data_IF_355405777415
#
_entry.id   IF_355405777415
#
_cell.length_a   1.000
_cell.length_b   1.000
_cell.length_c   1.000
_cell.angle_alpha   90.00
_cell.angle_beta   90.00
_cell.angle_gamma   90.00
#
_symmetry.space_group_name_H-M   'P 1'
#
loop_
_entity.id
_entity.type
_entity.pdbx_description
1 polymer ?
#
# COMPACT_ATOMS: atom_id res chain seq x y z
N UNK A 1 -3.65 -15.55 13.75
CA UNK A 1 -3.57 -14.81 14.73
C UNK A 1 -1.82 -14.92 15.08
N UNK A 2 -1.29 -16.65 15.00
CA UNK A 2 -0.10 -16.58 15.21
C UNK A 2 0.94 -15.86 14.52
N UNK A 3 0.69 -15.31 13.40
CA UNK A 3 1.49 -14.57 12.91
C UNK A 3 1.88 -13.18 13.40
N UNK A 4 0.63 -12.66 14.04
CA UNK A 4 0.72 -11.33 14.30
C UNK A 4 1.01 -11.27 15.92
N UNK A 5 1.28 -12.57 16.27
CA UNK A 5 1.75 -12.96 18.14
C UNK A 5 3.36 -12.88 18.30
N UNK A 6 3.99 -13.44 16.71
CA UNK A 6 5.31 -13.61 16.55
C UNK A 6 6.05 -12.57 15.63
N UNK A 7 5.35 -11.64 14.82
CA UNK A 7 6.22 -10.47 14.54
C UNK A 7 6.13 -9.34 14.86
N UNK A 8 6.15 -9.39 15.99
CA UNK A 8 6.09 -8.21 16.63
C UNK A 8 7.05 -7.18 16.78
N UNK A 9 8.62 -7.35 16.56
CA UNK A 9 9.18 -6.89 15.93
C UNK A 9 9.18 -5.75 14.97
N UNK A 10 7.85 -6.12 14.21
CA UNK A 10 7.46 -5.70 12.85
C UNK A 10 6.23 -4.44 13.25
N UNK A 11 6.17 -4.51 14.79
CA UNK A 11 4.80 -3.62 14.91
C UNK A 11 5.79 -2.33 15.65
N UNK A 12 4.73 -0.82 15.85
CA UNK A 12 5.20 0.24 16.81
C UNK A 12 5.39 -0.39 18.33
N UNK A 13 6.36 0.64 18.65
CA UNK A 13 6.99 0.27 19.78
C UNK A 13 6.08 0.35 21.04
N UNK A 14 4.98 1.41 20.69
CA UNK A 14 3.45 0.92 21.80
C UNK A 14 3.71 -0.68 22.01
N UNK A 15 2.86 -1.34 20.50
CA UNK A 15 3.03 -2.99 20.89
C UNK A 15 4.28 -3.44 21.60
N UNK A 16 5.44 -2.99 20.96
CA UNK A 16 6.48 -3.64 21.59
C UNK A 16 6.71 -3.51 23.03
N UNK A 17 6.14 -2.16 23.72
CA UNK A 17 6.02 -2.10 24.93
C UNK A 17 5.52 -3.24 25.68
N UNK A 18 4.00 -2.92 25.44
CA UNK A 18 2.47 -3.28 25.55
C UNK A 18 3.22 -4.91 26.22
N UNK A 19 3.66 -6.09 25.00
CA UNK A 19 3.40 -6.88 24.99
C UNK A 19 4.36 -7.83 25.78
N UNK A 20 5.64 -7.27 26.57
CA UNK A 20 6.31 -7.64 27.73
C UNK A 20 5.40 -7.49 29.44
N UNK A 21 4.41 -7.17 28.79
CA UNK A 21 2.71 -6.68 30.04
C UNK A 21 1.86 -7.95 29.74
N UNK A 22 1.39 -7.90 28.86
CA UNK A 22 0.27 -8.99 28.04
C UNK A 22 0.36 -8.67 26.81
N UNK A 23 0.07 -9.80 25.91
CA UNK A 23 -0.03 -9.79 24.37
C UNK A 23 -1.50 -9.19 24.02
N UNK A 24 -1.43 -8.04 23.37
CA UNK A 24 -2.92 -7.55 22.85
C UNK A 24 -3.43 -8.40 21.60
N UNK A 25 -3.03 -9.58 20.50
CA UNK A 25 -3.23 -10.28 20.10
C UNK A 25 -3.82 -11.35 20.73
N UNK A 26 -3.57 -11.56 22.03
CA UNK A 26 -4.39 -12.93 22.77
C UNK A 26 -5.94 -11.90 23.38
N UNK A 27 -6.69 -11.88 22.67
CA UNK A 27 -8.36 -11.54 22.83
C UNK A 27 -8.62 -11.72 24.13
N UNK A 28 -9.14 -11.29 25.29
CA UNK A 28 -9.96 -11.55 26.63
C UNK A 28 -11.65 -11.80 26.04
N UNK A 29 -12.44 -11.37 25.03
CA UNK A 29 -13.69 -11.40 24.36
C UNK A 29 -13.92 -11.54 23.00
N UNK A 30 -12.81 -11.88 22.41
CA UNK A 30 -13.40 -12.16 21.01
C UNK A 30 -12.79 -13.43 20.98
N UNK A 31 -13.67 -14.33 20.08
CA UNK A 31 -13.23 -15.72 20.27
C UNK A 31 -13.12 -15.94 18.60
N UNK A 32 -12.66 -16.96 17.95
CA UNK A 32 -12.56 -17.12 16.45
C UNK A 32 -13.79 -17.93 16.10
N UNK A 33 -14.60 -17.73 14.77
CA UNK A 33 -15.71 -18.23 14.43
C UNK A 33 -15.45 -19.27 13.52
N UNK A 34 -15.47 -20.36 13.20
CA UNK A 34 -14.66 -20.97 12.06
C UNK A 34 -16.27 -21.08 11.07
N UNK A 35 -17.40 -21.16 11.05
CA UNK A 35 -18.26 -21.10 9.95
C UNK A 35 -19.90 -20.78 10.56
N UNK A 36 -20.84 -21.45 10.23
CA UNK A 36 -22.21 -20.55 10.68
C UNK A 36 -22.94 -21.72 11.43
N UNK A 37 -22.44 -22.50 11.39
CA UNK A 37 -22.77 -24.11 11.54
C UNK A 37 -22.56 -24.04 13.61
N UNK A 38 -21.21 -23.31 13.57
CA UNK A 38 -20.93 -23.20 14.76
C UNK A 38 -21.58 -21.87 16.02
N UNK A 39 -22.21 -21.26 14.95
CA UNK A 39 -23.30 -19.92 15.38
C UNK A 39 -24.59 -20.15 15.75
N UNK A 40 -24.92 -20.03 17.16
CA UNK A 40 -26.13 -20.00 17.72
C UNK A 40 -26.68 -18.57 17.53
N UNK A 41 -27.57 -18.50 16.44
CA UNK A 41 -28.32 -16.46 16.22
C UNK A 41 -29.17 -16.18 17.47
N UNK A 42 -28.39 -16.40 18.48
CA UNK A 42 -29.33 -15.89 19.92
C UNK A 42 -29.16 -14.61 20.26
N UNK A 43 -30.01 -13.57 20.03
CA UNK A 43 -29.89 -12.19 21.03
C UNK A 43 -28.40 -11.25 20.37
N UNK A 44 -27.96 -9.94 20.60
CA UNK A 44 -27.46 -9.21 20.00
C UNK A 44 -25.93 -9.75 20.30
N UNK A 45 -25.44 -9.65 18.79
CA UNK A 45 -23.76 -9.78 18.63
C UNK A 45 -23.27 -8.91 18.02
N UNK A 46 -21.79 -9.48 17.55
CA UNK A 46 -20.94 -8.62 16.90
C UNK A 46 -19.97 -9.82 16.17
N UNK A 47 -20.17 -9.98 14.79
CA UNK A 47 -19.00 -10.70 14.21
C UNK A 47 -18.70 -10.36 12.91
N UNK A 48 -17.33 -10.51 12.98
CA UNK A 48 -16.40 -9.48 12.00
C UNK A 48 -15.89 -10.51 11.08
N UNK A 49 -16.23 -10.89 9.56
CA UNK A 49 -16.16 -11.69 8.53
C UNK A 49 -15.56 -11.50 7.51
N UNK A 50 -14.99 -11.92 6.89
CA UNK A 50 -14.54 -12.14 5.36
C UNK A 50 -15.31 -12.46 4.49
N UNK A 51 -14.85 -12.16 2.93
CA UNK A 51 -13.99 -10.99 2.60
C UNK A 51 -14.93 -9.39 2.88
N UNK A 52 -13.97 -8.34 3.20
CA UNK A 52 -14.41 -7.34 3.26
C UNK A 52 -15.44 -6.65 2.59
N UNK A 53 -15.80 -6.91 1.12
CA UNK A 53 -16.44 -6.56 0.21
C UNK A 53 -17.59 -7.56 -0.26
N UNK A 54 -17.65 -8.42 0.30
CA UNK A 54 -18.70 -9.64 0.25
C UNK A 54 -19.37 -10.15 -0.76
N UNK A 55 -18.17 -10.27 -1.69
CA UNK A 55 -18.59 -11.03 -2.98
C UNK A 55 -19.17 -12.48 -2.65
N UNK A 56 -18.48 -13.01 -1.83
CA UNK A 56 -18.69 -14.63 -1.22
C UNK A 56 -18.62 -14.89 0.15
N UNK A 57 -18.74 -15.88 0.64
CA UNK A 57 -18.38 -16.63 1.79
C UNK A 57 -19.27 -16.19 3.01
N UNK A 58 -18.63 -16.39 4.58
CA UNK A 58 -19.06 -16.01 5.46
C UNK A 58 -19.92 -14.60 5.49
N UNK A 59 -19.05 -13.83 5.27
CA UNK A 59 -19.49 -11.70 5.34
C UNK A 59 -20.66 -11.71 4.50
N UNK A 60 -21.08 -12.86 3.50
CA UNK A 60 -22.03 -12.58 2.87
C UNK A 60 -22.88 -13.52 3.60
N UNK A 61 -22.82 -14.24 3.62
CA UNK A 61 -24.61 -15.48 3.79
C UNK A 61 -24.88 -14.68 5.21
N UNK A 62 -23.92 -14.76 6.53
CA UNK A 62 -24.61 -13.61 7.60
C UNK A 62 -25.21 -12.41 6.86
N UNK A 63 -24.85 -11.53 5.63
CA UNK A 63 -25.44 -10.24 5.61
C UNK A 63 -26.25 -10.43 4.94
N UNK A 64 -26.70 -11.81 3.76
CA UNK A 64 -28.10 -12.30 3.12
C UNK A 64 -29.01 -12.52 4.78
N UNK A 65 -28.84 -13.32 6.05
CA UNK A 65 -29.41 -13.44 6.64
C UNK A 65 -29.63 -12.46 7.61
N UNK A 66 -29.10 -11.38 7.43
CA UNK A 66 -29.63 -10.11 8.15
C UNK A 66 -30.08 -9.31 7.76
N UNK A 67 -30.05 -9.07 6.89
CA UNK A 67 -30.12 -7.76 6.13
C UNK A 67 -31.90 -7.80 6.19
N UNK A 68 -32.71 -8.03 6.60
CA UNK A 68 -33.69 -8.30 6.04
C UNK A 68 -34.36 -7.15 7.18
N UNK A 69 -33.82 -7.37 8.86
CA UNK A 69 -34.15 -7.01 9.61
C UNK A 69 -33.74 -5.78 9.73
N UNK A 70 -34.68 -4.57 10.43
CA UNK A 70 -34.00 -2.86 10.74
C UNK A 70 -33.49 -2.94 11.92
N UNK A 71 -33.15 -4.33 12.87
CA UNK A 71 -32.63 -4.26 14.27
C UNK A 71 -31.02 -4.53 13.83
N UNK A 72 -30.75 -5.00 12.57
CA UNK A 72 -29.40 -4.95 12.27
C UNK A 72 -28.74 -4.15 11.79
N UNK A 73 -27.46 -4.25 11.67
CA UNK A 73 -26.64 -3.32 10.93
C UNK A 73 -25.23 -3.64 10.41
N UNK A 74 -24.74 -3.07 9.02
CA UNK A 74 -23.45 -3.08 8.49
C UNK A 74 -22.61 -2.40 8.63
N UNK A 75 -21.29 -2.81 9.36
CA UNK A 75 -20.45 -1.40 9.58
C UNK A 75 -19.61 -1.45 8.16
N UNK A 76 -19.38 -0.95 7.38
CA UNK A 76 -18.03 -1.22 6.25
C UNK A 76 -16.98 -0.11 6.99
N UNK A 77 -15.92 -0.80 6.87
CA UNK A 77 -14.91 -0.45 7.67
C UNK A 77 -13.66 -0.32 6.75
N UNK A 78 -13.36 -0.41 5.02
CA UNK A 78 -12.57 -0.54 3.80
C UNK A 78 -12.71 0.05 3.00
N UNK A 79 -12.06 0.17 2.21
CA UNK A 79 -12.79 1.05 0.71
C UNK A 79 -13.00 -0.60 -0.07
N UNK A 80 -14.14 -0.07 -0.58
CA UNK A 80 -15.07 -1.12 -1.64
C UNK A 80 -15.04 -0.55 -2.77
N UNK A 81 -14.36 -1.64 -4.09
CA UNK A 81 -14.08 -1.49 -5.52
C UNK A 81 -15.71 -1.38 -5.91
N UNK A 82 -15.61 -0.45 -6.64
CA UNK A 82 -16.84 -0.32 -7.89
C UNK A 82 -17.13 -2.04 -8.51
N UNK A 83 -18.32 -1.97 -8.41
CA UNK A 83 -18.94 -3.71 -8.73
C UNK A 83 -19.21 -4.84 -7.73
N UNK A 84 -18.50 -4.70 -6.51
CA UNK A 84 -18.63 -5.42 -5.52
C UNK A 84 -20.10 -5.11 -4.24
N UNK A 85 -20.60 -6.25 -3.95
CA UNK A 85 -22.20 -5.96 -3.31
C UNK A 85 -21.74 -4.76 -1.77
N UNK A 86 -20.97 -4.55 -1.55
CA UNK A 86 -19.95 -3.86 -0.35
C UNK A 86 -20.38 -2.07 -0.80
N UNK A 87 -19.66 -2.39 -2.04
CA UNK A 87 -20.36 -0.99 -2.43
C UNK A 87 -21.47 -0.69 -2.93
N UNK A 88 -22.51 -1.27 -3.74
CA UNK A 88 -23.66 -1.28 -4.12
C UNK A 88 -24.25 -1.00 -2.73
N UNK A 89 -23.78 -1.51 -1.76
CA UNK A 89 -25.13 -1.35 -0.58
C UNK A 89 -25.15 0.16 0.10
N UNK A 90 -23.89 0.91 -0.04
CA UNK A 90 -23.57 2.14 0.76
C UNK A 90 -24.93 3.21 -0.27
N UNK A 91 -25.18 2.31 -1.43
CA UNK A 91 -26.02 3.65 -1.94
C UNK A 91 -27.82 3.31 -1.15
N UNK A 92 -27.81 2.60 -0.44
CA UNK A 92 -28.90 1.75 -0.37
C UNK A 92 -30.02 1.77 -0.86
N UNK A 93 -29.85 0.34 -1.75
CA UNK A 93 -30.81 0.36 -2.51
C UNK A 93 -32.16 -0.39 -2.37
N UNK A 94 -33.09 -0.56 -2.44
CA UNK A 94 -34.55 -1.04 -1.75
C UNK A 94 -34.00 -2.68 -1.33
N UNK A 95 -33.78 -3.02 -2.33
CA UNK A 95 -33.79 -4.56 -2.73
C UNK A 95 -32.02 -5.06 -3.30
N UNK A 96 -31.28 -5.93 -2.31
CA UNK A 96 -30.34 -6.50 -2.89
C UNK A 96 -30.54 -8.43 -3.25
N UNK A 97 -29.36 -8.27 -4.57
CA UNK A 97 -29.37 -9.78 -5.08
C UNK A 97 -28.40 -10.58 -4.07
N UNK A 98 -29.03 -11.57 -4.13
CA UNK A 98 -28.47 -12.92 -2.96
C UNK A 98 -27.53 -13.20 -4.09
N UNK A 99 -26.87 -14.14 -3.03
CA UNK A 99 -26.19 -15.04 -4.27
C UNK A 99 -26.52 -16.35 -4.96
N UNK A 100 -27.84 -16.70 -4.64
CA UNK A 100 -28.85 -17.70 -5.35
C UNK A 100 -29.52 -17.07 -6.58
N UNK A 101 -29.59 -15.36 -6.51
CA UNK A 101 -30.30 -14.80 -7.51
C UNK A 101 -31.77 -14.21 -7.04
N UNK A 102 -32.09 -14.72 -5.63
CA UNK A 102 -33.11 -14.34 -4.95
C UNK A 102 -32.97 -12.55 -4.98
N UNK A 103 -34.34 -11.61 -4.54
CA UNK A 103 -34.08 -10.57 -4.36
C UNK A 103 -34.49 -10.51 -2.68
N UNK A 104 -33.65 -9.89 -1.88
CA UNK A 104 -33.99 -9.82 -0.45
C UNK A 104 -33.90 -8.12 -0.02
N UNK A 105 -34.96 -7.83 0.70
CA UNK A 105 -35.04 -6.03 0.97
C UNK A 105 -34.32 -6.16 2.18
N UNK A 106 -33.38 -4.79 1.57
CA UNK A 106 -32.36 -4.14 2.47
C UNK A 106 -32.90 -3.13 3.68
N UNK A 107 -33.13 -3.66 4.81
CA UNK A 107 -33.96 -2.90 5.70
C UNK A 107 -32.79 -2.52 7.15
N UNK A 108 -32.10 -3.29 7.22
CA UNK A 108 -30.73 -2.82 7.86
C UNK A 108 -30.17 -1.74 7.66
N UNK A 109 -29.42 -1.27 8.87
CA UNK A 109 -28.41 -0.23 8.46
C UNK A 109 -27.28 -0.28 7.86
N UNK A 110 -27.02 0.63 7.26
CA UNK A 110 -25.56 1.02 6.87
C UNK A 110 -24.53 1.86 6.76
N UNK A 111 -23.34 1.77 7.35
CA UNK A 111 -22.81 2.45 8.46
C UNK A 111 -21.39 2.72 7.61
N UNK A 112 -20.71 3.41 6.51
CA UNK A 112 -19.61 3.69 6.20
C UNK A 112 -18.27 4.52 7.38
N UNK A 113 -17.48 3.73 7.79
CA UNK A 113 -16.58 4.15 8.97
C UNK A 113 -15.22 3.70 8.33
N UNK A 114 -14.51 4.29 7.81
CA UNK A 114 -13.38 4.31 7.19
C UNK A 114 -12.08 3.95 7.93
N UNK A 115 -12.03 3.31 8.35
CA UNK A 115 -10.40 2.34 8.86
C UNK A 115 -9.50 2.43 7.70
N UNK A 116 -9.46 2.91 6.69
CA UNK A 116 -8.27 2.65 5.74
C UNK A 116 -7.20 3.21 6.14
N UNK A 117 -5.79 2.19 6.03
CA UNK A 117 -4.73 3.00 6.35
C UNK A 117 -3.81 3.36 5.48
N UNK A 118 -4.44 4.38 4.71
CA UNK A 118 -3.99 5.23 3.44
C UNK A 118 -3.56 6.66 4.05
N UNK A 119 -2.56 7.11 3.03
CA UNK A 119 -2.13 8.60 3.55
C UNK A 119 -3.67 9.81 2.95
N UNK A 120 -3.43 10.43 3.84
CA UNK A 120 -4.60 11.69 3.51
C UNK A 120 -3.63 12.90 2.40
N UNK A 121 -4.14 13.39 1.70
CA UNK A 121 -3.37 14.61 1.12
C UNK A 121 -2.58 14.96 1.57
N UNK A 122 -2.55 15.44 3.13
CA UNK A 122 -2.31 16.59 3.66
C UNK A 122 -0.45 15.48 4.19
N UNK A 123 -0.74 14.74 4.92
CA UNK A 123 0.29 13.25 4.66
C UNK A 123 1.32 12.87 3.64
N UNK A 124 0.87 12.83 2.17
CA UNK A 124 1.17 12.91 1.15
C UNK A 124 1.76 13.61 0.61
N UNK A 125 0.88 15.38 0.88
CA UNK A 125 1.46 16.34 0.52
C UNK A 125 2.98 16.52 1.29
N UNK A 126 2.74 16.53 2.85
CA UNK A 126 4.53 16.56 3.41
C UNK A 126 5.20 15.66 3.06
N UNK A 127 4.99 14.21 2.96
CA UNK A 127 5.67 13.18 2.85
C UNK A 127 7.03 13.42 1.03
N UNK A 128 6.23 14.23 0.40
CA UNK A 128 6.67 14.34 -1.03
C UNK A 128 7.53 15.56 -0.47
N UNK A 129 6.97 16.53 -0.05
CA UNK A 129 7.66 18.22 0.74
C UNK A 129 9.25 17.10 1.02
N UNK A 130 9.25 16.25 2.40
CA UNK A 130 9.84 16.45 2.95
C UNK A 130 10.98 15.54 1.44
N UNK A 131 11.23 14.92 0.73
CA UNK A 131 11.93 14.53 -0.04
C UNK A 131 12.88 14.49 -1.69
N UNK A 132 11.63 15.59 -1.51
CA UNK A 132 11.83 16.66 -2.77
C UNK A 132 12.28 16.16 -4.04
N UNK A 133 11.66 14.63 -4.87
CA UNK A 133 12.01 13.76 -5.61
C UNK A 133 11.73 14.54 -7.47
N UNK A 134 12.53 14.17 -7.95
CA UNK A 134 12.79 15.12 -9.25
C UNK A 134 11.35 14.70 -9.84
N UNK A 135 11.66 13.20 -9.87
CA UNK A 135 9.96 12.30 -10.42
C UNK A 135 9.15 11.72 -9.68
N UNK A 136 7.61 11.93 -9.69
CA UNK A 136 6.65 10.95 -8.88
C UNK A 136 5.75 10.47 -9.50
N UNK A 137 5.69 9.19 -9.78
CA UNK A 137 4.74 8.16 -10.26
C UNK A 137 3.29 7.53 -9.28
N UNK A 138 2.27 8.43 -9.85
CA UNK A 138 0.97 8.41 -9.10
C UNK A 138 0.14 7.07 -9.62
N UNK A 139 0.53 6.46 -8.50
CA UNK A 139 -0.35 4.61 -9.28
C UNK A 139 -1.94 4.54 -7.93
N UNK A 140 -2.20 3.12 -7.76
CA UNK A 140 -3.01 2.59 -6.88
C UNK A 140 -4.13 3.71 -6.45
N UNK A 141 -4.77 4.31 -7.29
CA UNK A 141 -5.59 5.10 -7.05
C UNK A 141 -6.94 5.78 -7.86
N UNK A 142 -7.84 5.56 -7.73
CA UNK A 142 -8.98 5.82 -8.82
C UNK A 142 -8.94 7.02 -9.81
N UNK A 143 -9.36 7.12 -11.22
CA UNK A 143 -8.80 7.41 -11.71
C UNK A 143 -8.90 9.42 -11.75
N UNK A 144 -10.08 9.37 -11.60
CA UNK A 144 -10.16 11.09 -11.12
C UNK A 144 -9.50 11.75 -10.15
N UNK A 145 -9.41 10.77 -8.57
CA UNK A 145 -8.77 10.87 -7.53
C UNK A 145 -7.21 11.38 -8.04
N UNK A 146 -6.47 10.70 -8.65
CA UNK A 146 -5.27 10.44 -8.73
C UNK A 146 -5.28 11.53 -9.69
N UNK A 147 -5.89 12.64 -10.83
CA UNK A 147 -6.05 13.08 -11.76
C UNK A 147 -5.78 14.55 -10.36
N UNK A 148 -6.78 14.51 -9.26
CA UNK A 148 -7.19 15.51 -8.73
C UNK A 148 -5.51 16.26 -7.86
N UNK A 149 -5.30 14.83 -7.19
CA UNK A 149 -4.02 14.57 -6.51
C UNK A 149 -2.93 15.68 -7.35
N UNK A 150 -2.60 14.80 -8.80
CA UNK A 150 -1.63 15.27 -9.44
C UNK A 150 -2.02 16.99 -9.78
N UNK A 151 -2.83 17.20 -9.93
CA UNK A 151 -3.80 19.12 -10.00
C UNK A 151 -2.98 19.54 -9.05
N UNK A 152 -3.53 18.85 -7.75
CA UNK A 152 -3.21 19.33 -6.46
C UNK A 152 -1.77 20.04 -6.38
N UNK A 153 -0.83 18.63 -6.32
CA UNK A 153 0.54 18.56 -6.35
C UNK A 153 1.65 20.06 -7.21
N UNK A 154 0.96 19.65 -8.51
CA UNK A 154 1.52 20.59 -9.38
C UNK A 154 1.14 21.99 -9.27
N UNK A 155 0.21 22.60 -8.89
CA UNK A 155 0.02 23.76 -8.34
C UNK A 155 0.64 23.97 -6.80
N UNK A 156 1.14 23.23 -6.12
CA UNK A 156 1.48 23.41 -4.68
C UNK A 156 3.36 23.98 -5.38
N UNK A 157 3.70 23.60 -6.42
CA UNK A 157 5.11 23.61 -6.59
C UNK A 157 5.52 24.86 -7.88
N UNK A 158 4.23 25.03 -8.24
CA UNK A 158 4.10 26.29 -9.96
C UNK A 158 4.82 27.35 -9.35
N UNK A 159 5.03 27.96 -8.24
CA UNK A 159 6.14 28.89 -7.80
C UNK A 159 7.41 28.78 -7.11
N UNK A 160 7.50 27.21 -6.88
CA UNK A 160 8.79 27.10 -6.12
C UNK A 160 10.01 27.04 -7.33
N UNK A 161 11.18 27.98 -7.75
CA UNK A 161 11.73 27.99 -8.71
C UNK A 161 13.13 27.21 -8.57
N UNK A 162 13.02 26.81 -7.41
CA UNK A 162 14.67 25.30 -6.92
C UNK A 162 14.35 24.01 -6.94
N UNK A 163 12.41 24.38 -6.92
CA UNK A 163 11.96 22.49 -7.07
C UNK A 163 11.48 21.89 -8.10
N UNK A 164 12.38 21.64 -9.36
CA UNK A 164 11.48 20.88 -10.77
C UNK A 164 11.20 19.35 -10.32
N UNK A 165 9.99 19.57 -10.27
CA UNK A 165 9.98 18.07 -9.99
C UNK A 165 8.53 18.10 -11.11
N UNK A 166 9.02 16.60 -11.59
CA UNK A 166 7.76 16.07 -12.38
C UNK A 166 6.67 14.88 -12.19
N UNK A 167 5.55 14.94 -12.24
CA UNK A 167 4.80 14.28 -11.74
C UNK A 167 3.96 13.62 -13.14
N UNK A 168 3.88 12.30 -12.54
CA UNK A 168 2.95 11.31 -13.66
C UNK A 168 2.21 10.47 -12.93
N UNK A 169 0.99 10.36 -14.01
CA UNK A 169 -0.03 9.33 -13.43
C UNK A 169 -0.50 8.29 -14.64
N UNK A 170 0.64 7.58 -14.94
CA UNK A 170 0.28 6.29 -16.23
C UNK A 170 -0.99 5.72 -15.49
N UNK A 171 -1.53 5.38 -17.13
CA UNK A 171 -2.69 4.47 -17.24
C UNK A 171 -1.85 2.51 -17.01
N UNK A 172 -2.77 1.65 -16.71
CA UNK A 172 -2.13 0.54 -17.07
C UNK A 172 -1.42 0.48 -19.01
N UNK A 173 -0.26 -0.35 -19.09
CA UNK A 173 -0.30 -0.51 -20.00
C UNK A 173 1.17 0.71 -20.72
N UNK A 174 0.83 1.63 -20.18
CA UNK A 174 1.21 3.12 -19.97
C UNK A 174 3.43 3.08 -20.09
N UNK A 175 4.17 2.97 -20.37
CA UNK A 175 5.64 3.21 -20.18
C UNK A 175 5.91 4.82 -19.40
N UNK A 176 6.70 4.68 -18.72
CA UNK A 176 7.33 5.85 -17.94
C UNK A 176 8.43 6.47 -18.15
N UNK A 177 8.99 6.68 -19.14
CA UNK A 177 10.17 6.68 -19.67
C UNK A 177 11.22 8.06 -19.28
N UNK A 178 12.24 7.55 -18.71
CA UNK A 178 13.38 8.41 -17.47
C UNK A 178 14.72 8.30 -17.73
N UNK A 179 15.27 9.69 -18.46
CA UNK A 179 16.76 9.87 -18.67
C UNK A 179 17.34 10.01 -17.98
N UNK A 180 18.24 9.07 -17.16
CA UNK A 180 19.23 9.34 -16.46
C UNK A 180 20.67 9.34 -16.91
N UNK A 181 21.56 9.96 -16.95
CA UNK A 181 22.68 10.56 -17.29
C UNK A 181 23.88 10.34 -15.99
N UNK A 182 23.86 8.91 -16.29
CA UNK A 182 25.43 9.00 -15.43
C UNK A 182 26.29 8.84 -15.62
N UNK A 183 27.54 9.95 -14.55
CA UNK A 183 28.51 9.84 -15.30
C UNK A 183 29.06 8.16 -14.50
N UNK A 184 30.30 7.86 -15.43
CA UNK A 184 31.03 6.87 -15.17
C UNK A 184 32.08 6.60 -14.70
N UNK A 185 32.11 6.77 -13.30
CA UNK A 185 33.49 6.51 -12.86
C UNK A 185 34.33 4.89 -12.59
N UNK A 186 35.46 5.00 -12.75
CA UNK A 186 36.22 4.17 -12.93
C UNK A 186 37.58 4.30 -11.93
N UNK A 187 37.18 3.54 -10.64
CA UNK A 187 38.49 3.61 -9.56
C UNK A 187 39.98 2.32 -10.02
N UNK A 188 40.97 3.24 -10.52
CA UNK A 188 42.40 2.67 -10.15
C UNK A 188 42.49 1.95 -9.40
N UNK A 189 42.75 0.71 -9.23
CA UNK A 189 43.52 -0.32 -8.05
C UNK A 189 44.76 -0.78 -8.37
N UNK A 190 45.63 -1.64 -7.77
CA UNK A 190 46.64 -2.25 -7.55
C UNK A 190 48.03 -1.54 -8.01
N UNK A 191 48.97 -2.47 -8.79
CA UNK A 191 49.85 -1.16 -9.20
C UNK A 191 49.94 -0.19 -9.74
N UNK A 192 48.67 -0.11 -10.69
CA UNK A 192 48.72 1.16 -10.77
C UNK A 192 47.71 2.26 -10.11
N UNK A 193 47.68 2.37 -8.98
CA UNK A 193 47.46 3.10 -8.13
C UNK A 193 48.50 3.56 -7.11
N UNK A 194 49.72 2.69 -6.93
CA UNK A 194 51.26 3.00 -6.49
C UNK A 194 51.52 4.37 -6.55
N UNK A 195 51.62 5.64 -7.98
CA UNK A 195 51.92 6.43 -7.81
C UNK A 195 50.60 7.62 -7.42
N UNK A 196 50.81 8.83 -6.88
CA UNK A 196 49.73 9.95 -6.69
C UNK A 196 49.27 10.11 -8.45
N UNK A 197 48.32 10.44 -8.36
CA UNK A 197 47.89 10.52 -9.83
C UNK A 197 48.13 12.27 -10.16
N UNK A 198 48.88 12.75 -11.16
CA UNK A 198 49.10 13.45 -11.83
C UNK A 198 47.70 14.03 -13.37
N UNK A 199 47.27 15.65 -12.88
CA UNK A 199 46.80 15.87 -14.29
C UNK A 199 47.25 15.94 -15.69
N UNK A 200 46.83 15.05 -16.67
CA UNK A 200 47.24 14.94 -18.08
C UNK A 200 48.30 13.71 -17.92
N UNK A 201 48.22 12.91 -16.85
CA UNK A 201 49.26 11.77 -17.16
C UNK A 201 48.29 10.59 -17.68
N UNK A 202 49.11 9.93 -18.41
CA UNK A 202 48.25 8.92 -19.29
C UNK A 202 48.26 7.31 -18.54
N UNK A 203 46.95 7.39 -18.16
CA UNK A 203 46.89 5.99 -17.69
C UNK A 203 46.55 5.09 -18.94
N UNK A 204 47.15 3.38 -18.45
CA UNK A 204 47.10 2.47 -19.29
C UNK A 204 47.16 1.07 -18.44
N UNK A 205 45.98 0.58 -19.02
CA UNK A 205 45.78 -1.10 -17.48
C UNK A 205 44.11 -1.80 -18.74
N UNK A 206 43.97 -2.75 -18.19
CA UNK A 206 42.57 -3.30 -18.07
C UNK A 206 41.45 -3.18 -17.32
N UNK A 207 40.38 -2.33 -18.10
CA UNK A 207 39.26 -2.00 -17.29
C UNK A 207 38.30 -2.99 -16.76
N UNK A 208 38.31 -3.62 -16.04
CA UNK A 208 37.76 -4.88 -15.35
C UNK A 208 36.03 -3.82 -14.86
N UNK A 209 34.57 -4.12 -15.26
CA UNK A 209 33.39 -3.99 -15.07
C UNK A 209 32.64 -5.23 -13.98
N UNK A 210 32.81 -5.01 -13.18
CA UNK A 210 31.57 -5.34 -12.07
C UNK A 210 29.75 -5.01 -11.79
N UNK A 211 29.60 -5.62 -12.54
CA UNK A 211 27.80 -5.11 -12.19
C UNK A 211 27.90 -3.22 -12.68
N UNK A 212 27.96 -2.51 -12.07
CA UNK A 212 28.00 -0.87 -12.67
C UNK A 212 29.16 -0.29 -11.64
N UNK A 213 29.99 -1.32 -11.59
CA UNK A 213 31.48 -0.59 -10.95
C UNK A 213 32.83 -0.55 -11.95
N UNK A 214 33.27 0.14 -12.29
CA UNK A 214 34.46 0.23 -13.21
C UNK A 214 35.62 0.41 -12.16
N UNK A 215 36.82 -0.93 -12.48
CA UNK A 215 37.61 -0.78 -12.07
C UNK A 215 39.31 -0.89 -13.10
N UNK A 216 39.99 -0.21 -12.61
CA UNK A 216 40.77 0.12 -13.69
C UNK A 216 42.31 -0.48 -12.77
N UNK A 217 42.74 -1.61 -13.76
CA UNK A 217 44.10 -2.34 -13.14
C UNK A 217 45.47 -2.83 -14.15
N UNK A 218 46.46 -2.87 -13.50
CA UNK A 218 47.48 -3.39 -14.61
C UNK A 218 47.28 -4.79 -14.80
N UNK A 219 47.75 -5.24 -15.75
CA UNK A 219 47.80 -6.80 -16.48
C UNK A 219 48.29 -7.84 -15.34
N UNK A 220 49.32 -6.90 -14.57
CA UNK A 220 49.54 -7.84 -14.13
C UNK A 220 49.05 -8.28 -12.02
N UNK A 221 48.33 -7.48 -12.42
CA UNK A 221 47.13 -7.22 -10.76
C UNK A 221 45.77 -8.47 -11.09
N UNK A 222 45.86 -9.12 -12.08
CA UNK A 222 44.82 -10.05 -12.90
C UNK A 222 45.32 -11.53 -12.35
N UNK A 223 45.99 -11.85 -12.22
CA UNK A 223 46.69 -13.45 -10.76
C UNK A 223 46.04 -13.23 -9.87
#
# INVERSE_FOLDING_TARGET
MAVYQTYVNAMNDKIRRQIAINNPFVFKHISNLKGIDHFDDIGPCVVMASPGMMQSGLSRELFESWCTDAKNGVIIAGYCVEGTPAKTILSEPEEIATMSGQKLPLKMSVDYISFSAHTDYQQTSEFIRILKPSHVVLVHGEQNEMSRLKAALQREYEDDPHTKMELHNPRNTHAVELYFRGEKTAKVMGTLAMEKPRLGHKLSGILVKRNFNYHMLAPTDLS
#
